data_IF_489994591522
#
_entry.id   IF_489994591522
#
_cell.length_a   1.000
_cell.length_b   1.000
_cell.length_c   1.000
_cell.angle_alpha   90.00
_cell.angle_beta   90.00
_cell.angle_gamma   90.00
#
_symmetry.space_group_name_H-M   'P 1'
#
loop_
_entity.id
_entity.type
_entity.pdbx_description
1 polymer ?
#
# COMPACT_ATOMS: atom_id res chain seq x y z
N UNK A 1 10.30 -13.15 -35.53
CA UNK A 1 10.00 -11.83 -35.02
C UNK A 1 9.19 -12.42 -33.55
N UNK A 2 10.13 -12.24 -32.31
CA UNK A 2 9.64 -12.94 -31.18
C UNK A 2 8.72 -12.33 -30.54
N UNK A 3 7.97 -12.10 -29.95
CA UNK A 3 6.88 -11.48 -29.16
C UNK A 3 7.60 -12.11 -27.69
N UNK A 4 7.93 -10.52 -26.69
CA UNK A 4 8.73 -10.73 -25.73
C UNK A 4 7.74 -11.10 -24.82
N UNK A 5 7.90 -11.89 -23.19
CA UNK A 5 7.16 -12.43 -22.66
C UNK A 5 5.95 -11.52 -22.29
N UNK A 6 4.67 -11.36 -22.32
CA UNK A 6 3.62 -10.58 -21.97
C UNK A 6 3.71 -10.45 -20.50
N UNK A 7 3.85 -9.22 -19.78
CA UNK A 7 3.79 -9.28 -18.37
C UNK A 7 2.70 -9.65 -18.33
N UNK A 8 2.37 -10.74 -17.53
CA UNK A 8 0.99 -11.02 -17.37
C UNK A 8 0.78 -10.16 -16.23
N UNK A 9 -0.45 -9.51 -16.09
CA UNK A 9 -0.91 -8.97 -15.43
C UNK A 9 -1.94 -10.21 -14.05
N UNK A 10 -1.84 -9.96 -12.61
CA UNK A 10 -1.92 -10.19 -11.65
C UNK A 10 -3.97 -10.07 -11.39
N UNK A 11 -4.49 -11.11 -11.68
CA UNK A 11 -5.79 -11.01 -11.13
C UNK A 11 -6.40 -12.26 -10.11
N UNK A 12 -7.37 -11.96 -9.71
CA UNK A 12 -7.78 -12.63 -8.84
C UNK A 12 -9.06 -12.04 -7.84
N UNK A 13 -9.90 -12.76 -6.74
CA UNK A 13 -10.58 -13.03 -5.94
C UNK A 13 -10.20 -12.46 -4.47
N UNK A 14 -11.03 -11.27 -3.39
CA UNK A 14 -10.22 -11.21 -2.66
C UNK A 14 -10.86 -12.39 -1.53
N UNK A 15 -11.58 -12.91 -1.74
CA UNK A 15 -11.91 -14.09 -0.90
C UNK A 15 -11.06 -15.46 -0.72
N UNK A 16 -10.08 -15.49 -2.02
CA UNK A 16 -9.26 -16.61 -2.20
C UNK A 16 -7.57 -15.94 -1.09
N UNK A 17 -7.43 -14.23 -1.99
CA UNK A 17 -6.21 -13.79 -1.30
C UNK A 17 -6.56 -12.35 -0.61
N UNK A 18 -6.15 -11.77 0.67
CA UNK A 18 -6.27 -10.81 1.31
C UNK A 18 -5.50 -9.44 0.77
N UNK A 19 -6.21 -8.58 0.77
CA UNK A 19 -5.53 -7.31 -0.08
C UNK A 19 -4.36 -6.98 0.46
N UNK A 20 -4.19 -7.21 1.70
CA UNK A 20 -2.73 -6.99 2.58
C UNK A 20 -1.47 -7.90 1.68
N UNK A 21 -1.75 -9.41 1.35
CA UNK A 21 -1.28 -10.14 1.22
C UNK A 21 -0.48 -9.99 -0.87
N UNK A 22 -1.84 -9.23 -1.38
CA UNK A 22 -1.50 -8.63 -2.84
C UNK A 22 -0.40 -7.79 -2.87
N UNK A 23 -0.64 -6.70 -2.06
CA UNK A 23 -0.01 -5.33 -1.63
C UNK A 23 1.60 -5.53 -1.51
N UNK A 24 1.72 -7.08 -0.95
CA UNK A 24 3.16 -7.45 0.06
C UNK A 24 3.75 -8.11 -1.09
N UNK A 25 3.04 -8.86 -2.10
CA UNK A 25 3.41 -9.26 -3.28
C UNK A 25 3.78 -8.73 -4.20
N UNK A 26 3.08 -7.42 -4.89
CA UNK A 26 3.69 -6.83 -5.61
C UNK A 26 5.09 -5.73 -5.20
N UNK A 27 4.70 -5.57 -3.70
CA UNK A 27 6.29 -5.25 -3.24
C UNK A 27 7.35 -5.40 -2.81
N UNK A 28 7.41 -6.83 -3.06
CA UNK A 28 8.47 -7.79 -2.82
C UNK A 28 9.03 -7.76 -4.78
N UNK A 29 8.25 -8.17 -5.33
CA UNK A 29 8.03 -8.33 -6.65
C UNK A 29 9.22 -6.84 -7.25
N UNK A 30 8.70 -5.69 -6.29
CA UNK A 30 9.49 -4.45 -7.11
C UNK A 30 8.64 -4.24 -8.30
N UNK A 31 7.62 -4.21 -8.37
CA UNK A 31 6.46 -4.56 -9.55
C UNK A 31 6.21 -2.73 -9.46
N UNK A 32 6.06 -2.22 -10.79
CA UNK A 32 4.89 -0.88 -11.25
C UNK A 32 3.98 -0.86 -12.23
N UNK A 33 3.21 -0.47 -11.51
CA UNK A 33 1.64 -0.41 -12.20
C UNK A 33 0.46 -0.11 -11.09
N UNK A 34 -0.33 0.05 -11.49
CA UNK A 34 -1.73 0.10 -10.82
C UNK A 34 -2.74 -1.37 -9.80
N UNK A 35 -2.88 -1.18 -9.29
CA UNK A 35 -3.55 -2.29 -8.57
C UNK A 35 -5.07 -1.46 -8.36
N UNK A 36 -6.01 -2.13 -9.37
CA UNK A 36 -7.57 -1.97 -9.14
C UNK A 36 -8.09 -2.90 -7.90
N UNK A 37 -9.01 -2.49 -7.15
CA UNK A 37 -9.64 -3.18 -6.74
C UNK A 37 -11.18 -3.27 -6.79
N UNK A 38 -12.10 -3.72 -7.01
CA UNK A 38 -13.73 -3.54 -6.81
C UNK A 38 -14.89 -4.54 -6.14
N UNK A 39 -15.68 -3.98 -5.34
CA UNK A 39 -16.37 -4.50 -4.38
C UNK A 39 -17.66 -4.08 -4.39
N UNK A 40 -18.51 -4.46 -5.59
CA UNK A 40 -20.09 -4.37 -5.63
C UNK A 40 -19.56 -2.91 -6.20
N UNK A 41 -20.84 -2.00 -5.39
CA UNK A 41 -20.39 -0.21 -6.43
C UNK A 41 -18.87 0.04 -5.98
N UNK A 42 -18.14 -0.02 -4.67
CA UNK A 42 -17.25 0.30 -4.48
C UNK A 42 -15.45 0.01 -5.19
N UNK A 43 -15.23 0.77 -5.46
CA UNK A 43 -14.00 1.13 -6.34
C UNK A 43 -12.75 1.52 -5.09
N UNK A 44 -11.59 1.01 -6.08
CA UNK A 44 -10.01 1.36 -5.02
C UNK A 44 -8.83 1.10 -6.21
N UNK A 45 -7.89 2.19 -6.50
CA UNK A 45 -7.00 2.02 -7.31
C UNK A 45 -5.80 2.86 -6.23
N UNK A 46 -5.05 1.79 -6.53
CA UNK A 46 -3.23 1.99 -5.39
C UNK A 46 -1.96 1.92 -6.71
N UNK A 47 -1.57 2.83 -6.69
CA UNK A 47 -0.47 3.10 -7.63
C UNK A 47 1.24 2.64 -7.03
N UNK A 48 1.51 1.59 -8.04
CA UNK A 48 3.12 1.15 -7.38
C UNK A 48 3.92 1.63 -8.07
N UNK A 49 5.49 1.81 -7.93
CA UNK A 49 6.52 2.15 -8.55
C UNK A 49 7.95 1.87 -7.93
N UNK A 50 8.48 0.73 -8.39
CA UNK A 50 9.47 -0.44 -7.68
C UNK A 50 8.77 -0.68 -6.62
N UNK A 51 7.67 -1.28 -6.38
CA UNK A 51 7.24 -2.07 -5.52
C UNK A 51 6.83 -0.78 -4.35
N UNK A 52 6.91 0.52 -4.29
CA UNK A 52 6.50 1.25 -3.30
C UNK A 52 5.17 2.24 -3.69
N UNK A 53 4.42 2.44 -2.54
CA UNK A 53 2.66 3.04 -3.24
C UNK A 53 3.10 4.59 -3.36
N UNK A 54 2.58 5.23 -4.32
CA UNK A 54 2.79 6.29 -4.92
C UNK A 54 1.72 6.86 -5.01
N UNK A 55 0.64 6.40 -4.77
CA UNK A 55 -1.00 6.77 -4.54
C UNK A 55 -2.22 5.89 -4.34
N UNK A 56 -2.94 6.15 -3.77
CA UNK A 56 -4.29 5.56 -3.48
C UNK A 56 -5.47 6.39 -3.34
N UNK A 57 -6.40 5.58 -3.74
CA UNK A 57 -7.99 6.22 -3.60
C UNK A 57 -8.65 5.09 -3.66
N UNK A 58 -9.77 5.25 -3.01
CA UNK A 58 -11.23 4.15 -2.53
C UNK A 58 -12.10 4.93 -2.28
N UNK A 59 -13.46 4.37 -2.38
CA UNK A 59 -14.70 5.08 -2.38
C UNK A 59 -14.60 4.83 -1.06
N UNK A 60 -15.75 5.78 -0.19
CA UNK A 60 -15.37 6.26 1.11
C UNK A 60 -13.87 7.01 1.80
N UNK A 61 -12.94 6.58 1.01
CA UNK A 61 -11.92 7.71 1.48
C UNK A 61 -11.95 8.80 1.32
N UNK A 62 -11.32 9.89 2.09
CA UNK A 62 -11.32 10.90 2.06
C UNK A 62 -10.18 11.95 1.00
N UNK A 63 -10.33 12.64 -0.13
CA UNK A 63 -9.95 12.64 -1.26
C UNK A 63 -8.85 13.96 -0.92
N UNK A 64 -7.75 14.21 -1.56
CA UNK A 64 -6.78 14.78 -1.05
C UNK A 64 -7.14 15.92 -0.44
N UNK A 65 -8.58 17.19 -1.56
CA UNK A 65 -8.48 18.21 -1.83
C UNK A 65 -9.84 18.43 -0.38
N UNK A 66 -10.38 17.49 0.29
CA UNK A 66 -10.90 17.28 1.75
C UNK A 66 -9.90 17.70 2.75
N UNK A 67 -8.63 16.76 2.81
CA UNK A 67 -7.71 16.66 3.81
C UNK A 67 -7.22 17.93 3.54
N UNK A 68 -7.12 19.04 2.60
CA UNK A 68 -6.37 20.35 2.28
C UNK A 68 -7.42 21.34 3.45
N UNK A 69 -8.69 21.04 3.07
CA UNK A 69 -9.84 21.98 3.50
C UNK A 69 -9.72 21.71 5.24
N UNK A 70 -9.58 20.61 5.38
CA UNK A 70 -9.85 19.96 7.07
C UNK A 70 -8.89 20.24 7.74
N UNK A 71 -7.31 20.44 7.23
CA UNK A 71 -6.51 20.96 7.73
C UNK A 71 -6.19 22.55 8.03
N UNK A 72 -7.20 22.90 7.14
CA UNK A 72 -6.79 24.79 7.03
C UNK A 72 -6.17 25.13 6.33
N UNK A 73 -5.31 24.52 5.50
CA UNK A 73 -4.11 24.48 4.32
C UNK A 73 -4.94 25.03 3.48
N UNK A 74 -6.34 25.03 2.46
CA UNK A 74 -6.62 25.74 1.71
C UNK A 74 -8.11 25.93 1.73
N UNK A 75 -8.97 26.66 1.48
CA UNK A 75 -10.16 27.14 1.66
C UNK A 75 -11.04 26.51 0.57
N UNK A 76 -12.60 26.30 0.11
CA UNK A 76 -12.86 26.50 -0.57
C UNK A 76 -13.10 26.69 -1.74
N UNK A 77 -12.84 28.24 -1.79
CA UNK A 77 -13.01 28.84 -2.93
C UNK A 77 -11.30 28.67 -3.52
N UNK A 78 -10.22 28.98 -2.98
CA UNK A 78 -9.28 28.27 -3.79
C UNK A 78 -8.70 27.07 -4.06
N UNK A 79 -9.50 26.27 -3.76
CA UNK A 79 -9.43 24.69 -3.68
C UNK A 79 -10.50 24.92 -5.33
N UNK A 80 -11.64 25.04 -5.16
CA UNK A 80 -12.59 25.32 -6.60
C UNK A 80 -11.53 26.17 -7.85
N UNK A 81 -10.89 26.85 -7.42
CA UNK A 81 -10.15 27.70 -8.48
C UNK A 81 -9.13 27.05 -9.20
N UNK A 82 -8.27 26.29 -7.78
CA UNK A 82 -7.39 25.17 -8.58
C UNK A 82 -7.78 23.84 -9.59
N UNK A 83 -8.76 23.48 -8.88
CA UNK A 83 -9.23 22.20 -9.66
C UNK A 83 -9.80 22.67 -11.22
N UNK A 84 -10.36 23.93 -11.40
CA UNK A 84 -11.16 24.74 -12.26
C UNK A 84 -9.41 24.82 -13.45
N UNK A 85 -8.69 25.39 -12.86
CA UNK A 85 -7.12 25.38 -13.73
C UNK A 85 -6.66 23.57 -14.45
N UNK A 86 -6.78 22.70 -13.22
CA UNK A 86 -6.57 21.38 -13.27
C UNK A 86 -7.21 20.85 -14.92
N UNK A 87 -8.67 21.22 -14.84
CA UNK A 87 -9.32 20.71 -15.45
C UNK A 87 -8.84 21.38 -17.35
N UNK A 88 -8.02 22.45 -17.06
CA UNK A 88 -8.27 23.29 -18.26
C UNK A 88 -6.48 22.97 -19.08
N UNK A 89 -5.38 22.25 -18.24
CA UNK A 89 -4.18 22.32 -18.80
C UNK A 89 -3.53 20.81 -19.48
N UNK A 90 -3.13 21.11 -20.37
CA UNK A 90 -2.30 19.39 -20.83
C UNK A 90 -2.17 18.87 -19.79
N UNK A 91 -1.99 17.63 -20.06
CA UNK A 91 -2.06 16.32 -19.25
C UNK A 91 -2.83 16.77 -17.47
N UNK A 92 -2.43 15.61 -16.72
CA UNK A 92 -3.22 15.27 -15.30
C UNK A 92 -2.15 15.92 -14.29
N UNK A 93 -2.13 17.47 -14.54
CA UNK A 93 -1.20 18.10 -13.31
C UNK A 93 -2.15 17.67 -11.85
N UNK A 94 -0.83 17.14 -11.14
CA UNK A 94 -1.33 17.00 -9.82
C UNK A 94 -1.94 17.85 -8.99
N UNK A 95 -3.56 18.21 -8.60
CA UNK A 95 -4.09 19.26 -7.80
C UNK A 95 -2.92 19.95 -6.91
N UNK A 96 -2.16 18.73 -5.72
CA UNK A 96 -0.76 19.02 -5.32
C UNK A 96 -0.01 19.71 -5.59
N UNK A 97 0.69 19.43 -6.51
CA UNK A 97 2.14 20.55 -7.16
C UNK A 97 1.20 22.06 -7.94
N UNK A 98 -0.12 21.49 -8.34
CA UNK A 98 -0.66 23.53 -8.91
C UNK A 98 -0.82 24.75 -7.66
N UNK A 99 -1.10 23.73 -6.41
CA UNK A 99 -1.28 24.35 -4.71
C UNK A 99 0.39 24.76 -4.79
N UNK A 100 0.88 23.88 -4.73
CA UNK A 100 2.68 24.58 -4.38
C UNK A 100 3.05 25.53 -5.46
N UNK A 101 2.65 25.07 -6.74
CA UNK A 101 3.30 26.33 -7.77
C UNK A 101 2.65 27.86 -7.29
N UNK A 102 1.20 27.66 -6.82
CA UNK A 102 0.74 28.68 -6.58
C UNK A 102 0.97 29.03 -5.16
N UNK A 103 1.62 29.11 -4.36
CA UNK A 103 2.03 29.57 -3.47
C UNK A 103 1.18 28.76 -2.29
N UNK A 104 0.22 28.47 -2.00
CA UNK A 104 -0.69 27.88 -1.50
C UNK A 104 -0.69 27.12 0.10
N UNK A 105 0.35 26.19 -0.43
CA UNK A 105 0.72 24.98 0.35
C UNK A 105 2.53 24.67 0.35
N UNK A 106 2.94 24.43 0.75
CA UNK A 106 4.93 23.89 0.59
C UNK A 106 4.77 22.66 0.56
N UNK A 107 5.94 22.16 0.26
CA UNK A 107 6.23 20.82 -0.64
C UNK A 107 6.16 19.41 0.71
N UNK A 108 5.97 20.09 2.09
CA UNK A 108 6.00 19.55 3.01
C UNK A 108 4.69 19.32 3.66
N UNK A 109 3.95 19.71 3.39
CA UNK A 109 2.34 20.05 3.69
C UNK A 109 1.79 19.06 2.43
N UNK A 110 2.34 19.86 1.52
CA UNK A 110 1.54 18.10 0.36
C UNK A 110 1.93 17.05 0.29
N UNK A 111 2.98 16.88 1.02
CA UNK A 111 4.16 15.70 1.24
C UNK A 111 2.91 14.63 1.99
N UNK A 112 2.62 15.69 3.46
CA UNK A 112 1.94 14.91 5.06
C UNK A 112 0.43 14.37 4.24
N UNK A 113 0.03 15.70 3.41
CA UNK A 113 -1.29 15.19 3.26
C UNK A 113 -1.73 14.12 1.58
N UNK A 114 -0.99 14.08 1.26
CA UNK A 114 -0.50 12.95 0.21
C UNK A 114 -0.70 11.24 0.90
N UNK A 115 0.60 11.73 2.15
CA UNK A 115 0.56 10.29 3.24
C UNK A 115 -0.27 9.95 3.95
N UNK A 116 -0.91 11.17 4.43
CA UNK A 116 -2.39 10.79 4.82
C UNK A 116 -3.59 10.49 3.88
N UNK A 117 -3.19 10.71 2.66
CA UNK A 117 -4.97 10.24 1.91
C UNK A 117 -4.16 8.80 1.55
N UNK A 118 -2.93 8.49 1.08
CA UNK A 118 -3.02 6.98 1.04
C UNK A 118 -2.86 6.36 2.11
N UNK A 119 -2.50 6.26 3.23
CA UNK A 119 -2.74 5.71 4.12
C UNK A 119 -4.17 5.50 4.36
N UNK A 120 -5.24 6.53 4.74
CA UNK A 120 -6.68 6.44 4.34
C UNK A 120 -6.95 5.26 3.70
N UNK A 121 -6.85 5.48 2.54
CA UNK A 121 -7.43 4.60 1.28
C UNK A 121 -6.81 3.17 1.61
N UNK A 122 -5.76 3.01 1.94
CA UNK A 122 -5.04 1.89 2.28
C UNK A 122 -5.90 1.30 2.95
N UNK A 123 -6.15 1.84 4.44
CA UNK A 123 -7.21 1.32 5.78
C UNK A 123 -8.47 0.55 5.03
N UNK A 124 -8.94 1.33 4.27
CA UNK A 124 -10.51 1.18 3.96
C UNK A 124 -10.31 -0.52 3.05
N UNK A 125 -9.53 -0.37 1.60
CA UNK A 125 -9.43 -1.32 1.29
C UNK A 125 -8.78 -2.93 1.74
N UNK A 126 -8.52 -3.06 3.03
CA UNK A 126 -7.84 -3.82 3.89
C UNK A 126 -8.39 -4.66 4.95
N UNK A 127 -9.98 -3.76 4.69
CA UNK A 127 -11.28 -4.42 5.40
C UNK A 127 -12.09 -4.69 4.39
N UNK A 128 -12.00 -5.05 3.48
CA UNK A 128 -12.73 -5.98 1.85
C UNK A 128 -11.97 -7.49 2.07
N UNK A 129 -13.07 -7.88 2.13
CA UNK A 129 -13.17 -9.58 2.61
C UNK A 129 -13.48 -10.39 1.33
N UNK A 130 -13.97 -9.07 0.42
CA UNK A 130 -14.89 -9.95 -0.87
C UNK A 130 -14.84 -8.60 -1.80
N UNK A 131 -14.45 -9.35 -3.07
CA UNK A 131 -14.72 -8.17 -4.69
C UNK A 131 -13.34 -9.25 -5.16
N UNK A 132 -12.75 -8.28 -6.00
CA UNK A 132 -12.21 -8.82 -7.36
C UNK A 132 -10.88 -7.66 -7.60
N UNK A 133 -9.57 -8.17 -7.75
CA UNK A 133 -8.62 -7.17 -8.09
C UNK A 133 -8.34 -7.70 -9.57
N UNK A 134 -7.09 -6.07 -10.20
CA UNK A 134 -6.22 -6.42 -11.26
C UNK A 134 -5.49 -5.74 -11.07
N UNK A 135 -4.05 -6.26 -11.23
CA UNK A 135 -2.59 -5.82 -11.29
C UNK A 135 -2.55 -5.40 -13.08
N UNK A 136 -2.36 -3.89 -13.42
CA UNK A 136 -1.96 -3.65 -14.69
C UNK A 136 -0.65 -2.78 -14.27
N UNK A 137 0.22 -3.46 -15.24
CA UNK A 137 1.35 -3.03 -15.55
C UNK A 137 1.71 -1.88 -16.09
N UNK A 138 2.35 -0.73 -15.65
CA UNK A 138 1.95 0.79 -16.01
C UNK A 138 3.17 1.79 -15.63
N UNK A 139 3.48 2.57 -17.06
CA UNK A 139 5.13 3.42 -16.72
C UNK A 139 4.36 4.29 -15.94
N UNK A 140 4.16 3.68 -14.77
CA UNK A 140 4.34 5.23 -13.58
C UNK A 140 5.56 6.23 -13.43
N UNK A 141 5.14 7.26 -13.76
CA UNK A 141 6.45 8.11 -12.73
C UNK A 141 5.58 8.69 -11.64
N UNK A 142 6.37 8.89 -10.66
CA UNK A 142 5.61 9.34 -9.24
C UNK A 142 5.10 10.71 -9.68
N UNK A 143 4.11 10.92 -9.41
CA UNK A 143 3.66 12.45 -9.71
C UNK A 143 4.28 13.61 -8.57
N UNK A 144 4.35 13.31 -7.02
CA UNK A 144 5.15 13.73 -5.99
C UNK A 144 6.07 13.22 -5.65
N UNK A 145 7.06 13.24 -5.23
CA UNK A 145 8.43 12.77 -4.01
C UNK A 145 7.55 11.99 -3.10
N UNK A 146 6.55 11.60 -2.86
CA UNK A 146 6.16 10.84 -1.94
C UNK A 146 5.98 9.18 -2.27
N UNK A 147 7.05 8.33 -1.61
CA UNK A 147 6.22 7.27 -1.48
C UNK A 147 6.33 6.16 -0.43
N UNK A 148 5.72 5.81 -0.29
CA UNK A 148 5.50 4.54 0.75
C UNK A 148 5.67 3.14 0.57
N UNK A 149 6.00 2.38 1.88
CA UNK A 149 6.00 1.09 1.91
C UNK A 149 4.78 0.59 2.17
N UNK A 150 4.20 -0.67 1.61
CA UNK A 150 2.68 -1.05 1.78
C UNK A 150 3.13 -1.65 3.73
N UNK A 151 3.88 -1.58 4.23
CA UNK A 151 4.04 -2.24 6.06
C UNK A 151 4.11 -0.93 6.24
N UNK A 152 4.11 0.23 6.07
CA UNK A 152 3.96 1.45 6.69
C UNK A 152 2.50 2.29 7.07
N UNK A 153 1.45 1.61 6.23
CA UNK A 153 0.18 1.78 5.87
C UNK A 153 -0.45 0.44 5.86
N UNK A 154 -0.20 -0.50 6.30
CA UNK A 154 -0.77 -1.78 6.77
C UNK A 154 -0.64 -1.47 8.60
N UNK A 155 -1.88 -1.74 9.13
CA UNK A 155 -1.24 -1.32 10.83
C UNK A 155 -0.90 -2.75 10.60
N UNK A 156 0.06 -3.01 11.85
CA UNK A 156 0.79 -3.98 12.31
C UNK A 156 -0.58 -4.46 13.25
N UNK A 157 -1.23 -5.83 12.93
CA UNK A 157 -1.72 -6.66 13.61
C UNK A 157 -1.57 -6.89 14.74
N UNK A 158 -1.36 -5.59 16.26
CA UNK A 158 -0.92 -6.78 17.25
C UNK A 158 -1.80 -8.33 17.37
N UNK A 159 -1.20 -9.15 16.93
CA UNK A 159 -1.74 -10.50 17.95
C UNK A 159 -1.29 -10.33 19.11
N UNK A 160 -3.03 -10.18 19.91
CA UNK A 160 -3.01 -9.92 21.26
C UNK A 160 -2.62 -11.30 21.32
N UNK A 161 -1.21 -11.37 22.60
CA UNK A 161 -0.90 -12.53 23.05
C UNK A 161 -1.26 -12.48 24.25
N UNK A 162 -2.84 -12.22 24.52
CA UNK A 162 -3.44 -12.58 25.84
C UNK A 162 -3.79 -13.95 26.11
N UNK A 163 -3.03 -15.13 25.43
CA UNK A 163 -2.92 -16.59 26.12
C UNK A 163 -1.80 -16.94 24.76
N UNK A 164 -0.37 -16.79 25.08
CA UNK A 164 0.27 -17.57 25.20
C UNK A 164 0.73 -17.62 23.61
N UNK A 165 1.95 -17.36 22.75
CA UNK A 165 2.39 -17.83 21.89
C UNK A 165 2.10 -18.68 21.43
N UNK A 166 1.34 -19.15 20.09
CA UNK A 166 1.17 -20.56 19.21
C UNK A 166 2.41 -20.95 19.24
N UNK A 167 2.80 -22.27 19.90
CA UNK A 167 3.91 -23.26 19.90
C UNK A 167 3.49 -24.14 19.37
N UNK A 168 3.82 -23.70 17.44
CA UNK A 168 3.11 -25.09 16.96
C UNK A 168 4.69 -25.48 17.01
N UNK A 169 5.13 -26.40 17.69
CA UNK A 169 4.91 -28.06 17.43
C UNK A 169 5.85 -28.30 15.89
N UNK A 170 6.69 -28.80 16.07
CA UNK A 170 7.73 -29.56 14.69
C UNK A 170 6.58 -30.63 14.86
N UNK A 171 5.50 -31.17 13.78
CA UNK A 171 5.21 -32.18 13.89
C UNK A 171 5.93 -33.51 12.98
N UNK A 172 6.35 -34.43 14.18
CA UNK A 172 6.74 -35.62 13.24
C UNK A 172 8.33 -35.80 13.54
N UNK A 173 8.85 -35.44 14.78
CA UNK A 173 10.18 -35.98 14.99
C UNK A 173 9.74 -36.66 16.49
N UNK A 174 10.56 -38.10 16.68
CA UNK A 174 10.50 -38.32 17.77
C UNK A 174 11.20 -38.12 18.81
N UNK A 175 10.93 -38.44 20.11
CA UNK A 175 11.23 -37.36 21.09
C UNK A 175 13.19 -37.52 21.33
N UNK A 176 13.70 -38.53 21.12
CA UNK A 176 15.13 -39.01 21.06
C UNK A 176 16.06 -38.04 20.36
N UNK A 177 15.21 -37.33 18.86
CA UNK A 177 15.98 -36.80 18.17
C UNK A 177 16.33 -35.15 18.78
N UNK A 178 15.12 -34.85 19.83
CA UNK A 178 15.49 -33.29 19.98
C UNK A 178 15.98 -33.64 21.20
N UNK A 179 16.30 -34.61 22.49
CA UNK A 179 17.19 -35.08 23.37
C UNK A 179 18.84 -34.92 22.77
N UNK A 180 18.90 -35.76 21.92
CA UNK A 180 20.43 -35.73 20.92
C UNK A 180 20.80 -34.53 20.21
N UNK A 181 20.25 -33.38 19.89
CA UNK A 181 20.58 -31.97 19.58
C UNK A 181 20.52 -30.96 20.89
N UNK A 182 20.09 -31.33 21.55
CA UNK A 182 20.40 -30.42 23.11
C UNK A 182 21.62 -31.05 23.94
N UNK A 183 22.06 -32.11 23.71
CA UNK A 183 23.28 -32.89 24.39
C UNK A 183 24.23 -32.44 23.55
N UNK A 184 24.30 -32.35 22.26
CA UNK A 184 25.53 -31.85 21.38
C UNK A 184 26.00 -30.67 21.81
N UNK A 185 24.83 -29.85 21.49
CA UNK A 185 24.74 -27.79 21.73
C UNK A 185 25.66 -27.85 23.20
N UNK A 186 25.36 -28.64 24.19
CA UNK A 186 25.61 -28.63 25.35
C UNK A 186 27.06 -29.00 25.95
N UNK A 187 27.12 -29.78 25.33
CA UNK A 187 28.50 -30.46 25.11
C UNK A 187 29.86 -29.23 24.53
N UNK A 188 29.39 -29.01 23.31
CA UNK A 188 29.73 -27.77 22.62
C UNK A 188 30.15 -26.54 23.52
N UNK A 189 28.96 -26.34 24.15
CA UNK A 189 29.05 -24.57 24.71
C UNK A 189 30.00 -25.02 25.99
N UNK A 190 30.46 -26.38 27.59
CA UNK A 190 31.29 -26.30 28.24
C UNK A 190 32.30 -26.67 28.10
N UNK A 191 32.91 -26.88 26.83
CA UNK A 191 34.22 -27.33 26.26
C UNK A 191 35.02 -26.03 25.41
N UNK A 192 34.33 -24.59 25.83
CA UNK A 192 34.55 -23.00 25.15
C UNK A 192 35.29 -22.22 26.72
#
# INVERSE_FOLDING_TARGET
MGEGPASQGISGSLQDVAVADVLQFIHLGKRTGVLALERGEDRATIGFFKGKIVFAQATGAPRIGDLLIRRGLVDRQRLEAALASQRQGPGRRSLGQLLVNAGLINGAQLKAVVEEQIRRAVAVVLGWETGEFEFLPDDLTPADEVTLYPFDVIPEVEVDTADGLPGMAIVGLPDAAVQESRERVQAAIKNA
#
